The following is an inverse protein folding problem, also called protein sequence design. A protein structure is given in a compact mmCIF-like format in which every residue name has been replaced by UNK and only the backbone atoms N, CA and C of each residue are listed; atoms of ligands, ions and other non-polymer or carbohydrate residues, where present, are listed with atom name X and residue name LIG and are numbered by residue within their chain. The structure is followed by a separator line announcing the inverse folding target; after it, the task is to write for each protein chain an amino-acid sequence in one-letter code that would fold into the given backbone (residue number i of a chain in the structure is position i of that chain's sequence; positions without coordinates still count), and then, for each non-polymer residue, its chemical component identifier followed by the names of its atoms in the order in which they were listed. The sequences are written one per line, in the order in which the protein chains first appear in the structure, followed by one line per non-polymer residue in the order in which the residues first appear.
data_IF_964592946213
#
_entry.id   IF_964592946213
#
_cell.length_a   1.000
_cell.length_b   1.000
_cell.length_c   1.000
_cell.angle_alpha   90.00
_cell.angle_beta   90.00
_cell.angle_gamma   90.00
#
_symmetry.space_group_name_H-M   'P 1'
#
loop_
_entity.id
_entity.type
_entity.pdbx_description
1 polymer ?
#
# COMPACT_ATOMS: atom_id res chain seq x y z
N UNK A 1 -5.24 -68.50 -40.05
CA UNK A 1 -6.39 -67.28 -39.57
C UNK A 1 -5.68 -66.28 -39.77
N UNK A 2 -5.11 -65.10 -40.18
CA UNK A 2 -4.08 -64.03 -39.61
C UNK A 2 -5.18 -63.18 -39.49
N UNK A 3 -5.64 -62.56 -38.35
CA UNK A 3 -5.94 -61.11 -37.78
C UNK A 3 -4.98 -60.20 -38.11
N UNK A 4 -4.82 -59.82 -39.11
CA UNK A 4 -4.53 -58.14 -39.03
C UNK A 4 -5.49 -57.03 -38.21
N UNK A 5 -4.81 -56.91 -36.98
CA UNK A 5 -5.48 -56.04 -35.71
C UNK A 5 -5.37 -54.32 -36.61
N UNK A 6 -5.95 -53.62 -37.48
CA UNK A 6 -5.94 -52.21 -37.75
C UNK A 6 -6.37 -51.43 -36.44
N UNK A 7 -5.03 -50.78 -35.69
CA UNK A 7 -5.41 -50.15 -34.80
C UNK A 7 -5.90 -47.92 -35.69
N UNK A 8 -6.78 -47.72 -35.87
CA UNK A 8 -7.85 -46.35 -36.42
C UNK A 8 -6.10 -45.34 -36.26
N UNK A 9 -5.91 -44.77 -37.55
CA UNK A 9 -4.71 -43.84 -36.99
C UNK A 9 -5.17 -42.37 -36.59
N UNK A 10 -7.06 -42.95 -36.11
CA UNK A 10 -7.29 -41.70 -35.40
C UNK A 10 -6.97 -41.36 -33.98
N UNK A 11 -6.64 -42.74 -33.43
CA UNK A 11 -6.41 -42.96 -31.61
C UNK A 11 -4.67 -42.22 -31.74
N UNK A 12 -3.84 -42.22 -32.43
CA UNK A 12 -2.50 -41.92 -32.97
C UNK A 12 -2.44 -40.25 -32.55
N UNK A 13 -3.42 -39.54 -33.27
CA UNK A 13 -3.81 -38.02 -33.39
C UNK A 13 -3.78 -37.60 -32.20
N UNK A 14 -4.98 -38.20 -31.57
CA UNK A 14 -5.50 -37.35 -30.25
C UNK A 14 -4.43 -37.94 -28.89
N UNK A 15 -3.57 -38.55 -29.59
CA UNK A 15 -2.08 -39.08 -27.95
C UNK A 15 -1.09 -37.80 -27.92
N UNK A 16 -1.26 -37.37 -29.37
CA UNK A 16 0.04 -36.52 -29.72
C UNK A 16 -0.43 -34.84 -29.49
N UNK A 17 -1.25 -34.85 -29.75
CA UNK A 17 -1.97 -33.46 -29.03
C UNK A 17 -1.57 -33.27 -27.56
N UNK A 18 -2.13 -34.11 -26.51
CA UNK A 18 -2.12 -34.49 -25.16
C UNK A 18 -0.14 -34.79 -24.69
N UNK A 19 0.22 -34.36 -25.51
CA UNK A 19 1.59 -34.60 -24.86
C UNK A 19 2.58 -32.70 -24.88
N UNK A 20 1.79 -32.11 -25.76
CA UNK A 20 2.42 -30.96 -26.44
C UNK A 20 2.09 -29.84 -25.28
N UNK A 21 1.01 -29.71 -24.46
CA UNK A 21 0.50 -28.92 -23.49
C UNK A 21 1.10 -29.81 -22.18
N UNK A 22 1.48 -30.60 -21.78
CA UNK A 22 1.87 -30.98 -20.69
C UNK A 22 3.25 -30.65 -20.69
N UNK A 23 4.34 -30.85 -22.05
CA UNK A 23 5.65 -30.05 -21.59
C UNK A 23 5.64 -28.64 -21.96
N UNK A 24 4.49 -27.99 -22.47
CA UNK A 24 4.15 -25.87 -22.11
C UNK A 24 3.88 -25.39 -20.67
N UNK A 25 3.43 -26.44 -20.05
CA UNK A 25 2.77 -26.45 -18.54
C UNK A 25 4.12 -26.64 -17.75
N UNK A 26 4.88 -27.09 -17.81
CA UNK A 26 6.24 -27.59 -17.37
C UNK A 26 7.30 -26.20 -17.37
N UNK A 27 7.32 -26.04 -19.15
CA UNK A 27 8.37 -24.96 -18.90
C UNK A 27 7.84 -23.36 -18.40
N UNK A 28 6.56 -23.28 -18.29
CA UNK A 28 5.29 -22.31 -17.81
C UNK A 28 6.54 -22.21 -16.10
N UNK A 29 6.20 -23.16 -15.52
CA UNK A 29 6.42 -23.30 -14.05
C UNK A 29 7.81 -23.28 -13.84
N UNK A 30 8.79 -23.62 -14.82
CA UNK A 30 10.43 -23.22 -14.67
C UNK A 30 10.52 -21.81 -14.56
N UNK A 31 9.79 -21.38 -15.86
CA UNK A 31 10.09 -19.70 -16.04
C UNK A 31 9.18 -19.09 -14.90
N UNK A 32 8.00 -19.46 -14.33
CA UNK A 32 7.43 -18.61 -12.95
C UNK A 32 9.08 -18.65 -11.70
N UNK A 33 9.48 -20.08 -11.83
CA UNK A 33 10.45 -19.84 -10.67
C UNK A 33 11.47 -19.13 -11.06
N UNK A 34 12.28 -18.84 -11.93
CA UNK A 34 12.99 -18.20 -12.75
C UNK A 34 12.65 -16.67 -11.92
N UNK A 35 11.33 -16.00 -12.24
CA UNK A 35 10.83 -15.26 -12.36
C UNK A 35 10.99 -14.60 -10.08
N UNK A 36 10.77 -15.69 -9.82
CA UNK A 36 10.88 -15.48 -8.19
C UNK A 36 12.22 -15.73 -7.54
N UNK A 37 13.19 -16.20 -8.46
CA UNK A 37 14.48 -15.79 -8.19
C UNK A 37 15.18 -14.65 -8.55
N UNK A 38 14.71 -13.87 -9.34
CA UNK A 38 14.77 -12.71 -9.82
C UNK A 38 14.33 -11.48 -8.99
N UNK A 39 13.14 -11.82 -8.84
CA UNK A 39 12.54 -11.07 -8.14
C UNK A 39 12.79 -10.98 -6.43
N UNK A 40 13.53 -12.08 -5.53
CA UNK A 40 14.16 -11.87 -4.99
C UNK A 40 15.12 -11.47 -4.14
N UNK A 41 15.79 -10.99 -5.85
CA UNK A 41 17.37 -10.46 -5.76
C UNK A 41 17.04 -8.90 -6.54
N UNK A 42 15.48 -8.47 -6.42
CA UNK A 42 15.17 -7.04 -6.73
C UNK A 42 15.70 -6.89 -7.94
N UNK A 43 16.04 -8.03 -8.91
CA UNK A 43 15.65 -8.00 -10.49
C UNK A 43 13.98 -7.18 -11.06
N UNK A 44 13.70 -6.66 -10.70
CA UNK A 44 12.42 -6.72 -11.58
C UNK A 44 11.91 -6.82 -12.74
N UNK A 45 12.58 -6.24 -13.17
CA UNK A 45 12.20 -5.97 -14.77
C UNK A 45 12.77 -7.73 -15.47
N UNK A 46 13.48 -8.36 -15.08
CA UNK A 46 13.77 -9.49 -15.69
C UNK A 46 12.71 -10.68 -14.92
N UNK A 47 12.53 -10.21 -13.58
CA UNK A 47 11.03 -11.28 -12.88
C UNK A 47 9.76 -10.80 -14.11
N UNK A 48 9.43 -9.46 -14.32
CA UNK A 48 8.65 -9.25 -15.30
C UNK A 48 8.68 -10.21 -16.71
N UNK A 49 9.97 -10.24 -17.25
CA UNK A 49 9.97 -10.84 -18.12
C UNK A 49 9.57 -12.26 -18.41
N UNK A 50 9.83 -12.88 -17.04
CA UNK A 50 9.88 -14.25 -17.04
C UNK A 50 8.43 -14.69 -16.77
N UNK A 51 7.92 -14.05 -15.86
CA UNK A 51 6.38 -13.85 -15.46
C UNK A 51 5.67 -14.33 -16.95
N UNK A 52 5.80 -12.61 -17.64
CA UNK A 52 5.07 -12.92 -18.85
C UNK A 52 5.44 -13.97 -19.80
N UNK A 53 6.71 -14.91 -19.94
CA UNK A 53 6.96 -15.49 -20.53
C UNK A 53 6.10 -16.86 -20.34
N UNK A 54 6.12 -16.91 -18.81
CA UNK A 54 5.19 -18.29 -18.02
C UNK A 54 3.77 -17.77 -18.52
N UNK A 55 3.13 -17.00 -18.55
CA UNK A 55 1.83 -16.59 -19.07
C UNK A 55 1.66 -16.90 -20.70
N UNK A 56 2.56 -16.37 -21.40
CA UNK A 56 2.47 -16.68 -22.69
C UNK A 56 2.55 -18.63 -23.14
N UNK A 57 3.37 -19.31 -22.20
CA UNK A 57 3.03 -20.92 -22.43
C UNK A 57 1.94 -21.64 -21.90
N UNK A 58 1.61 -20.78 -20.50
CA UNK A 58 0.27 -21.15 -20.07
C UNK A 58 -0.82 -19.98 -19.56
N UNK A 59 -1.68 -19.56 -20.61
CA UNK A 59 -2.60 -18.46 -20.62
C UNK A 59 -2.98 -18.68 -19.07
N UNK A 60 -3.67 -19.64 -18.70
CA UNK A 60 -4.59 -19.96 -17.36
C UNK A 60 -3.65 -20.31 -15.79
N UNK A 61 -2.15 -19.85 -16.06
CA UNK A 61 -1.48 -19.81 -14.83
C UNK A 61 -1.52 -18.60 -14.10
N UNK A 62 -2.73 -18.88 -13.04
CA UNK A 62 -2.98 -17.59 -12.19
C UNK A 62 -2.38 -17.39 -11.34
N UNK A 63 -0.99 -18.07 -11.29
CA UNK A 63 -0.30 -18.01 -9.42
C UNK A 63 0.71 -16.54 -10.98
N UNK A 64 1.29 -17.03 -12.06
CA UNK A 64 2.25 -16.51 -12.50
C UNK A 64 1.43 -14.90 -12.86
N UNK A 65 0.24 -14.29 -13.12
CA UNK A 65 -0.47 -13.61 -13.25
C UNK A 65 -0.22 -12.77 -11.86
N UNK A 66 -0.28 -13.50 -10.82
CA UNK A 66 -0.65 -12.92 -9.31
C UNK A 66 0.76 -11.91 -9.05
N UNK A 67 2.17 -13.27 -9.55
CA UNK A 67 3.34 -12.47 -9.51
C UNK A 67 3.96 -11.72 -10.49
N UNK A 68 3.57 -10.90 -11.43
CA UNK A 68 3.79 -10.46 -12.43
C UNK A 68 3.23 -9.08 -12.01
N UNK A 69 1.49 -8.90 -11.40
CA UNK A 69 1.32 -8.06 -11.00
C UNK A 69 2.15 -7.71 -9.79
N UNK A 70 2.52 -8.25 -8.95
CA UNK A 70 3.63 -8.11 -7.85
C UNK A 70 4.56 -7.58 -8.40
N UNK A 71 4.82 -8.00 -9.30
CA UNK A 71 6.69 -7.21 -9.55
C UNK A 71 6.07 -6.46 -10.46
N UNK A 72 4.99 -5.59 -11.12
CA UNK A 72 5.12 -4.03 -11.59
C UNK A 72 4.89 -3.33 -10.27
N UNK A 73 3.71 -3.80 -9.35
CA UNK A 73 3.61 -3.37 -7.83
C UNK A 73 5.26 -2.32 -7.20
N UNK A 74 6.10 -3.40 -7.44
CA UNK A 74 7.30 -2.94 -6.36
C UNK A 74 8.05 -2.21 -7.30
N UNK A 75 7.83 -1.72 -8.99
CA UNK A 75 8.21 -1.16 -9.57
C UNK A 75 7.75 0.35 -9.61
N UNK A 76 6.68 0.69 -9.31
CA UNK A 76 6.31 1.76 -8.81
C UNK A 76 7.05 2.64 -8.27
N UNK A 77 7.16 3.72 -8.23
CA UNK A 77 7.76 4.92 -7.75
C UNK A 77 7.02 5.56 -7.03
N UNK A 78 6.86 5.78 -5.56
CA UNK A 78 6.14 6.43 -5.10
C UNK A 78 6.25 8.04 -5.57
N UNK A 79 4.94 8.57 -5.53
CA UNK A 79 4.64 10.43 -5.57
C UNK A 79 5.37 10.31 -7.25
N UNK A 80 6.37 9.52 -8.25
CA UNK A 80 6.93 10.02 -9.07
C UNK A 80 5.06 9.87 -10.50
N UNK A 81 4.70 11.13 -11.28
CA UNK A 81 3.69 11.00 -11.87
C UNK A 81 3.78 11.04 -13.43
N UNK A 82 4.97 10.41 -14.12
CA UNK A 82 5.11 10.67 -15.18
C UNK A 82 4.55 9.29 -15.86
N UNK A 83 3.96 9.20 -17.49
CA UNK A 83 3.31 8.40 -18.01
C UNK A 83 3.92 6.94 -17.75
N UNK A 84 5.14 6.62 -17.73
CA UNK A 84 5.85 5.40 -18.07
C UNK A 84 5.17 4.71 -16.26
N UNK A 85 4.97 5.59 -15.11
CA UNK A 85 5.18 5.26 -14.10
C UNK A 85 3.90 5.20 -13.30
N UNK A 86 3.18 5.69 -13.92
CA UNK A 86 1.39 5.78 -14.17
C UNK A 86 1.04 4.41 -14.89
N UNK A 87 1.62 4.38 -16.17
CA UNK A 87 1.49 2.67 -16.77
C UNK A 87 1.75 1.38 -16.09
N UNK A 88 2.71 1.54 -15.25
CA UNK A 88 3.48 0.79 -14.70
C UNK A 88 2.52 -0.03 -13.24
N UNK A 89 2.11 1.19 -12.63
CA UNK A 89 0.97 1.18 -11.77
C UNK A 89 -0.59 0.51 -12.31
N UNK A 90 -0.57 0.96 -13.42
CA UNK A 90 -2.12 0.33 -14.20
C UNK A 90 -2.04 -0.80 -14.67
N UNK A 91 -0.65 -1.83 -15.00
CA UNK A 91 -0.40 -2.76 -15.17
C UNK A 91 -0.73 -3.68 -13.48
N UNK A 92 -0.21 -3.29 -12.76
CA UNK A 92 -0.28 -3.65 -11.26
C UNK A 92 -1.79 -3.64 -10.88
N UNK A 93 -2.36 -2.85 -11.00
CA UNK A 93 -4.05 -2.83 -10.48
C UNK A 93 -4.90 -3.65 -11.75
N UNK A 94 -4.55 -3.72 -13.06
CA UNK A 94 -4.91 -4.80 -13.55
C UNK A 94 -5.08 -6.05 -13.49
N UNK A 95 -3.80 -6.20 -12.67
CA UNK A 95 -3.61 -8.01 -12.34
C UNK A 95 -4.35 -7.71 -11.16
N UNK A 96 -4.46 -7.06 -9.97
CA UNK A 96 -4.97 -7.59 -8.56
C UNK A 96 -6.40 -7.64 -8.63
N UNK A 97 -6.88 -6.01 -9.53
CA UNK A 97 -8.09 -6.33 -9.97
C UNK A 97 -8.78 -7.58 -10.41
N UNK A 98 -8.04 -8.24 -11.34
CA UNK A 98 -8.20 -9.32 -11.55
C UNK A 98 -8.47 -11.22 -10.96
N UNK A 99 -7.91 -10.31 -9.77
CA UNK A 99 -7.82 -11.72 -8.47
C UNK A 99 -9.07 -10.84 -7.97
N UNK A 100 -9.63 -9.73 -7.31
CA UNK A 100 -10.33 -9.19 -7.03
C UNK A 100 -11.93 -9.68 -7.79
N UNK A 101 -12.02 -9.85 -9.10
CA UNK A 101 -12.98 -10.15 -9.89
C UNK A 101 -13.50 -11.35 -9.48
N UNK A 102 -12.41 -12.41 -9.04
CA UNK A 102 -12.72 -13.67 -8.48
C UNK A 102 -13.10 -13.79 -7.01
N UNK A 103 -12.14 -13.13 -6.30
CA UNK A 103 -12.42 -13.19 -4.81
C UNK A 103 -12.74 -11.73 -4.44
N UNK A 104 -13.59 -10.55 -4.30
CA UNK A 104 -13.81 -9.24 -3.90
C UNK A 104 -13.10 -9.23 -2.72
N UNK A 105 -13.01 -10.52 -1.58
CA UNK A 105 -12.58 -10.45 -0.42
C UNK A 105 -10.61 -10.57 -0.56
N UNK A 106 -10.17 -10.51 -1.04
CA UNK A 106 -8.77 -11.42 -1.00
C UNK A 106 -8.21 -10.12 -0.66
N UNK A 107 -7.09 -10.21 0.69
CA UNK A 107 -7.02 -9.10 1.49
C UNK A 107 -5.56 -9.03 0.85
N UNK A 108 -4.76 -10.10 0.27
CA UNK A 108 -3.52 -9.81 -0.68
C UNK A 108 -4.02 -8.16 -1.72
N UNK A 109 -4.72 -8.79 -2.70
CA UNK A 109 -5.13 -7.88 -3.66
C UNK A 109 -5.67 -6.89 -3.25
N UNK A 110 -6.64 -6.46 -1.78
CA UNK A 110 -6.85 -5.62 -1.24
C UNK A 110 -5.81 -4.30 -1.08
N UNK A 111 -4.81 -5.32 -0.13
CA UNK A 111 -4.20 -4.15 0.03
C UNK A 111 -2.98 -4.04 -0.82
N UNK A 112 -2.75 -4.16 -1.93
CA UNK A 112 -1.84 -4.14 -3.08
C UNK A 112 -2.53 -2.81 -3.73
N UNK A 113 -3.96 -2.54 -4.19
CA UNK A 113 -4.78 -1.88 -4.77
C UNK A 113 -4.42 -0.55 -4.11
N UNK A 114 -4.92 -0.31 -2.48
CA UNK A 114 -4.54 0.54 -1.89
C UNK A 114 -3.06 1.09 -2.03
N UNK A 115 -2.38 0.05 -2.11
CA UNK A 115 -1.04 0.72 -1.89
C UNK A 115 -0.37 1.12 -2.88
N UNK A 116 -1.11 0.76 -4.21
CA UNK A 116 -0.62 1.31 -5.60
C UNK A 116 -1.62 2.91 -5.73
N UNK A 117 -2.65 2.92 -5.56
CA UNK A 117 -3.13 4.03 -5.34
C UNK A 117 -3.06 5.24 -4.83
N UNK A 118 -2.28 4.55 -3.29
CA UNK A 118 -1.34 5.94 -2.55
C UNK A 118 -0.53 6.23 -3.02
N UNK A 119 0.63 5.14 -3.54
CA UNK A 119 2.24 5.30 -4.34
C UNK A 119 1.93 6.54 -5.70
N UNK A 120 0.71 6.02 -6.30
CA UNK A 120 0.60 7.38 -7.76
C UNK A 120 -0.29 8.24 -7.50
N UNK A 121 -0.41 9.27 -5.76
CA UNK A 121 -1.03 10.16 -5.33
C UNK A 121 -2.80 10.33 -5.36
N UNK A 122 -3.81 8.55 -5.87
CA UNK A 122 -4.69 9.14 -6.05
C UNK A 122 -5.25 8.44 -4.54
N UNK A 123 -5.24 9.28 -3.63
CA UNK A 123 -5.69 9.64 -1.84
C UNK A 123 -6.75 8.84 -1.49
N UNK A 124 -7.96 9.41 -2.56
CA UNK A 124 -9.30 9.52 -2.57
C UNK A 124 -9.35 7.62 -2.15
N UNK A 125 -8.97 7.01 -3.30
CA UNK A 125 -9.30 5.97 -3.74
C UNK A 125 -8.60 5.26 -2.77
N UNK A 126 -7.32 5.59 -1.95
CA UNK A 126 -6.41 4.47 -1.61
C UNK A 126 -7.26 4.33 -0.27
N UNK A 127 -7.74 5.37 0.04
CA UNK A 127 -8.94 5.63 1.49
C UNK A 127 -9.78 4.41 1.24
N UNK A 128 -10.54 4.69 0.40
CA UNK A 128 -11.87 3.71 -0.17
C UNK A 128 -11.26 2.30 -0.41
N UNK A 129 -10.07 2.05 -0.73
CA UNK A 129 -9.43 0.34 -1.00
C UNK A 129 -9.53 -0.07 0.92
N UNK A 130 -8.35 0.53 1.54
CA UNK A 130 -8.37 0.64 2.82
C UNK A 130 -9.23 0.34 3.32
N UNK A 131 -10.50 1.11 3.71
CA UNK A 131 -11.80 0.89 3.86
C UNK A 131 -12.24 -0.99 3.72
N UNK A 132 -12.06 -0.81 2.34
CA UNK A 132 -12.37 -2.38 1.72
C UNK A 132 -11.25 -3.72 2.95
N UNK A 133 -9.90 -2.97 3.02
CA UNK A 133 -9.13 -3.90 3.75
C UNK A 133 -9.91 -4.44 5.69
N UNK A 134 -10.27 -2.94 5.95
CA UNK A 134 -10.69 -2.91 7.49
C UNK A 134 -11.83 -4.10 7.53
N UNK A 135 -13.03 -3.75 5.92
CA UNK A 135 -14.14 -4.73 6.40
C UNK A 135 -14.04 -6.34 6.60
N UNK A 136 -12.37 -6.50 5.91
CA UNK A 136 -12.11 -8.32 5.57
C UNK A 136 -11.10 -8.21 7.04
N UNK A 137 -10.56 -7.30 7.18
CA UNK A 137 -9.38 -7.56 8.60
C UNK A 137 -10.08 -6.28 9.48
N UNK A 138 -10.95 -6.53 10.34
CA UNK A 138 -10.72 -5.61 11.19
C UNK A 138 -9.75 -5.19 12.38
N UNK A 139 -9.06 -6.24 12.44
CA UNK A 139 -7.70 -5.80 13.49
C UNK A 139 -6.61 -5.78 12.86
N UNK A 140 -6.55 -5.52 11.60
CA UNK A 140 -5.10 -5.14 11.18
C UNK A 140 -5.03 -3.90 10.99
N UNK A 141 -3.87 -3.27 12.28
CA UNK A 141 -3.07 -1.78 12.12
C UNK A 141 -3.36 -1.03 11.01
N UNK A 142 -2.10 -1.65 10.49
CA UNK A 142 -1.65 -1.16 9.27
C UNK A 142 -2.99 -0.51 8.36
N UNK A 143 -3.96 -1.24 7.95
CA UNK A 143 -4.97 -0.47 7.21
C UNK A 143 -5.71 0.81 7.75
N UNK A 144 -5.67 1.10 9.05
CA UNK A 144 -6.00 2.13 10.09
C UNK A 144 -4.94 3.12 10.09
N UNK A 145 -3.56 2.84 10.10
CA UNK A 145 -2.73 3.57 9.97
C UNK A 145 -2.76 4.44 8.71
N UNK A 146 -2.89 3.68 7.26
CA UNK A 146 -2.63 4.13 6.12
C UNK A 146 -4.26 5.62 5.83
N UNK A 147 -5.01 5.19 6.49
CA UNK A 147 -6.18 6.07 6.58
C UNK A 147 -5.72 7.30 7.15
N UNK A 148 -4.99 7.02 8.43
CA UNK A 148 -4.96 8.51 9.26
C UNK A 148 -3.47 9.47 7.99
N UNK A 149 -2.84 8.54 8.04
CA UNK A 149 -1.55 9.00 6.63
C UNK A 149 -2.39 9.66 5.67
N UNK A 150 -3.17 9.09 5.02
CA UNK A 150 -4.05 10.25 3.88
C UNK A 150 -4.66 11.04 4.07
N UNK A 151 -5.64 11.00 4.94
CA UNK A 151 -6.11 12.06 6.19
C UNK A 151 -5.09 13.19 6.17
N UNK A 152 -4.49 13.02 6.91
CA UNK A 152 -3.34 13.91 7.06
C UNK A 152 -2.72 13.91 6.19
N UNK A 153 -2.43 13.92 4.82
CA UNK A 153 -1.50 14.14 3.80
C UNK A 153 -2.56 15.01 3.20
N UNK A 154 -3.97 14.41 3.02
CA UNK A 154 -5.08 15.73 2.40
C UNK A 154 -4.99 17.02 3.07
N UNK A 155 -5.09 16.59 4.27
CA UNK A 155 -5.14 18.27 5.33
C UNK A 155 -4.33 18.91 5.30
N UNK A 156 -2.80 18.25 5.12
CA UNK A 156 -1.99 19.65 4.99
C UNK A 156 -1.34 19.66 2.95
N UNK A 157 -1.37 18.88 2.55
CA UNK A 157 -0.34 18.90 1.39
C UNK A 157 -1.59 19.87 0.38
N UNK A 158 -2.83 19.16 0.38
CA UNK A 158 -4.00 19.57 -0.84
C UNK A 158 -4.52 20.74 0.18
N UNK A 159 -4.93 20.60 1.03
CA UNK A 159 -5.40 22.02 2.04
C UNK A 159 -4.99 22.96 2.45
N UNK A 160 -4.14 22.80 3.81
CA UNK A 160 -3.77 23.60 4.45
C UNK A 160 -2.79 24.40 3.38
N UNK A 161 -1.48 23.65 2.84
CA UNK A 161 -0.81 24.60 2.16
C UNK A 161 -1.47 25.46 1.27
N UNK A 162 -2.00 25.32 0.10
CA UNK A 162 -2.74 26.23 -0.78
C UNK A 162 -3.72 27.13 -0.07
N UNK A 163 -4.74 26.81 1.03
CA UNK A 163 -5.16 27.73 1.60
C UNK A 163 -4.31 29.08 2.22
N UNK A 164 -3.02 28.80 3.09
CA UNK A 164 -2.37 29.75 4.01
C UNK A 164 -1.89 30.43 2.71
N UNK A 165 -1.22 29.79 1.53
CA UNK A 165 -0.30 30.34 0.66
C UNK A 165 -1.08 31.53 -0.08
N UNK A 166 -2.38 31.02 -0.02
CA UNK A 166 -3.59 32.35 -0.73
C UNK A 166 -3.47 33.52 0.05
N UNK A 167 -3.29 33.44 1.73
CA UNK A 167 -3.48 34.85 2.37
C UNK A 167 -2.02 34.91 2.50
N UNK A 168 -0.49 35.13 1.95
CA UNK A 168 0.79 35.09 2.03
C UNK A 168 1.37 34.10 3.18
N UNK A 169 0.65 33.40 3.98
CA UNK A 169 1.31 32.64 5.00
C UNK A 169 1.93 31.29 4.24
N UNK A 170 2.77 30.73 4.92
CA UNK A 170 3.38 29.46 4.84
C UNK A 170 3.19 28.83 6.05
N UNK A 171 3.54 27.07 6.25
CA UNK A 171 3.25 26.67 7.00
C UNK A 171 4.32 25.74 7.68
N UNK A 172 5.20 25.64 8.72
CA UNK A 172 6.18 25.31 9.42
C UNK A 172 5.81 24.06 9.75
N UNK A 173 4.79 23.14 9.85
CA UNK A 173 4.17 22.53 10.23
C UNK A 173 3.77 21.80 12.06
N UNK A 174 4.43 22.81 12.48
CA UNK A 174 4.19 23.10 13.59
C UNK A 174 2.67 23.63 14.63
N UNK A 175 1.82 23.36 13.76
CA UNK A 175 0.52 23.94 14.77
C UNK A 175 0.27 25.61 14.82
N UNK A 176 0.80 26.17 14.20
CA UNK A 176 1.02 27.72 15.00
C UNK A 176 1.19 29.01 14.14
N UNK A 177 0.12 28.49 13.24
CA UNK A 177 0.21 29.49 11.96
C UNK A 177 -0.69 30.54 12.53
N UNK A 178 -0.45 31.91 12.80
CA UNK A 178 -1.60 32.63 12.76
C UNK A 178 -2.30 33.20 11.63
N UNK A 179 -3.16 32.86 11.44
CA UNK A 179 -4.06 32.74 10.56
C UNK A 179 -5.21 34.24 11.00
N UNK A 180 -5.57 34.48 9.37
CA UNK A 180 -6.71 35.37 9.18
C UNK A 180 -7.82 34.56 9.60
N UNK A 181 -9.52 35.56 9.85
CA UNK A 181 -10.31 34.48 9.91
C UNK A 181 -10.92 34.02 9.31
N UNK A 182 -10.63 34.51 7.67
CA UNK A 182 -11.17 34.20 6.22
C UNK A 182 -9.97 32.57 6.07
N UNK A 183 -8.43 32.79 5.93
CA UNK A 183 -8.13 31.66 6.19
C UNK A 183 -8.79 30.39 6.92
N UNK A 184 -8.99 30.48 8.29
CA UNK A 184 -9.52 29.92 9.35
C UNK A 184 -10.56 29.41 9.09
N UNK A 185 -11.57 30.22 8.27
CA UNK A 185 -12.87 29.51 8.23
C UNK A 185 -12.63 28.45 7.14
N UNK A 186 -11.98 28.67 6.00
CA UNK A 186 -11.54 28.02 5.01
C UNK A 186 -10.70 26.76 5.91
N UNK A 187 -10.10 27.46 6.24
CA UNK A 187 -9.23 25.69 7.11
C UNK A 187 -10.02 24.54 7.82
N UNK A 188 -10.67 24.85 8.69
CA UNK A 188 -12.28 24.67 9.28
C UNK A 188 -13.08 23.64 8.42
N UNK A 189 -13.01 23.96 7.24
CA UNK A 189 -14.51 23.64 6.08
C UNK A 189 -13.71 22.65 5.72
N UNK A 190 -12.21 22.85 5.32
CA UNK A 190 -11.62 21.86 4.52
C UNK A 190 -11.24 20.31 5.45
N UNK A 191 -10.54 20.69 6.44
CA UNK A 191 -9.83 19.78 7.35
C UNK A 191 -10.36 19.22 8.80
N UNK A 192 -11.40 19.68 9.15
CA UNK A 192 -12.11 19.42 10.44
C UNK A 192 -12.75 17.76 10.26
N UNK A 193 -13.32 17.36 9.40
CA UNK A 193 -13.36 16.02 9.08
C UNK A 193 -12.41 15.14 9.01
N UNK A 194 -11.36 15.56 8.38
CA UNK A 194 -10.01 14.43 7.78
C UNK A 194 -9.07 14.61 8.91
N UNK A 195 -9.22 15.79 10.04
CA UNK A 195 -8.15 15.79 10.96
C UNK A 195 -8.79 15.18 12.35
N UNK A 196 -10.15 14.76 12.40
CA UNK A 196 -10.78 14.15 13.75
C UNK A 196 -10.85 12.46 13.30
N UNK A 197 -10.83 12.13 12.01
CA UNK A 197 -10.91 10.98 11.74
C UNK A 197 -9.61 10.40 11.51
N UNK A 198 -8.48 10.82 11.07
CA UNK A 198 -7.11 10.61 10.97
C UNK A 198 -6.85 10.65 12.34
N UNK A 199 -7.34 11.32 13.62
CA UNK A 199 -6.60 11.05 14.93
C UNK A 199 -7.78 9.73 15.55
N UNK A 200 -8.80 9.52 14.88
CA UNK A 200 -9.47 8.46 15.09
C UNK A 200 -8.80 7.23 14.92
N UNK A 201 -8.32 6.80 13.90
CA UNK A 201 -7.97 5.88 13.27
C UNK A 201 -6.34 5.47 13.65
N UNK A 202 -5.56 6.21 13.35
CA UNK A 202 -4.57 6.27 14.07
C UNK A 202 -4.84 6.18 15.75
N UNK A 203 -5.26 6.48 16.50
CA UNK A 203 -5.62 5.95 18.00
C UNK A 203 -5.55 4.39 17.87
N UNK A 204 -6.63 4.18 16.64
CA UNK A 204 -7.12 2.73 16.33
C UNK A 204 -5.98 1.54 16.21
N UNK A 205 -4.99 2.23 15.13
CA UNK A 205 -3.62 1.46 14.65
C UNK A 205 -2.90 1.10 15.70
N UNK A 206 -2.62 2.40 16.87
CA UNK A 206 -2.19 2.03 18.11
C UNK A 206 -2.40 1.37 19.06
N UNK A 207 -4.09 1.24 19.25
CA UNK A 207 -4.25 0.26 20.27
C UNK A 207 -4.30 -1.24 19.67
N UNK A 208 -4.20 -1.11 18.71
CA UNK A 208 -4.22 -2.85 17.31
C UNK A 208 -2.32 -3.01 17.82
N UNK A 209 -2.18 -2.28 17.65
CA UNK A 209 -0.21 -2.25 17.76
C UNK A 209 0.39 -1.33 18.83
N UNK A 210 0.35 -1.11 20.10
CA UNK A 210 0.78 -0.60 21.15
C UNK A 210 2.30 0.14 20.72
N UNK A 211 3.26 -1.06 19.78
CA UNK A 211 4.56 -0.49 19.40
C UNK A 211 4.53 0.03 18.43
N UNK A 212 3.82 0.52 17.36
CA UNK A 212 3.30 0.87 15.94
C UNK A 212 4.00 2.28 16.30
N UNK A 213 5.31 3.01 16.38
CA UNK A 213 6.05 4.11 16.16
C UNK A 213 5.36 5.35 15.23
N UNK A 214 5.69 4.31 13.91
CA UNK A 214 4.64 5.37 12.87
C UNK A 214 3.84 5.96 13.03
N UNK A 215 2.57 5.06 13.13
CA UNK A 215 1.02 5.44 14.00
C UNK A 215 1.50 6.85 14.93
N UNK A 216 2.11 6.33 15.78
CA UNK A 216 2.24 7.86 16.95
C UNK A 216 3.36 8.83 16.33
N UNK A 217 4.12 8.39 15.34
CA UNK A 217 4.34 9.72 14.55
C UNK A 217 3.50 10.45 13.51
N UNK A 218 2.66 9.95 13.08
CA UNK A 218 1.30 10.39 12.14
C UNK A 218 0.43 11.18 13.47
N UNK A 219 -0.02 10.45 14.31
CA UNK A 219 -0.54 11.19 15.33
C UNK A 219 -0.37 12.36 16.23
N UNK A 220 0.87 12.42 16.10
CA UNK A 220 1.70 14.08 16.35
C UNK A 220 1.67 14.86 15.47
N UNK A 221 1.93 14.48 14.38
CA UNK A 221 1.44 15.20 13.02
C UNK A 221 0.36 16.03 13.06
N UNK A 222 -0.70 15.04 13.14
CA UNK A 222 -2.27 15.20 12.96
C UNK A 222 -2.85 16.00 14.37
N UNK A 223 -2.17 16.17 15.45
CA UNK A 223 -2.71 16.84 16.42
C UNK A 223 -2.05 18.35 15.92
N UNK A 224 -0.99 18.37 15.27
CA UNK A 224 -0.49 19.61 14.93
C UNK A 224 -1.68 20.41 13.81
N UNK A 225 -2.16 20.11 13.52
CA UNK A 225 -3.24 19.77 12.27
C UNK A 225 -4.26 20.28 13.01
N UNK A 226 -4.56 19.65 14.06
CA UNK A 226 -5.81 19.88 14.60
C UNK A 226 -5.51 21.20 15.37
N UNK A 227 -4.52 21.69 15.97
CA UNK A 227 -4.34 22.90 16.76
C UNK A 227 -4.39 23.92 15.41
N UNK A 228 -4.10 23.91 14.27
CA UNK A 228 -4.46 24.72 13.49
C UNK A 228 -6.08 25.12 12.60
N UNK A 229 -6.87 24.12 13.92
CA UNK A 229 -8.75 24.19 13.12
C UNK A 229 -8.64 25.14 14.70
N UNK A 230 -8.37 25.19 15.68
CA UNK A 230 -8.27 26.51 16.77
C UNK A 230 -8.37 27.66 16.65
N UNK A 231 -8.73 28.26 15.65
CA UNK A 231 -8.46 29.42 15.34
C UNK A 231 -9.25 30.29 16.39
N UNK A 232 -8.47 31.35 16.90
CA UNK A 232 -9.28 32.39 17.97
C UNK A 232 -8.78 31.53 19.52
N UNK A 233 -9.20 29.97 19.53
CA UNK A 233 -9.11 29.59 20.95
C UNK A 233 -7.64 29.13 21.25
N UNK A 234 -7.06 29.70 21.88
CA UNK A 234 -5.63 29.66 22.61
C UNK A 234 -5.34 28.45 23.77
N UNK A 235 -6.35 28.17 24.04
CA UNK A 235 -6.20 27.13 24.91
C UNK A 235 -6.68 25.98 24.77
N UNK A 236 -7.44 25.56 23.35
CA UNK A 236 -8.15 24.14 22.91
C UNK A 236 -6.29 24.24 21.94
N UNK A 237 -5.99 25.17 21.38
CA UNK A 237 -4.72 24.64 20.39
C UNK A 237 -3.44 24.48 21.41
N UNK A 238 -3.17 25.24 22.72
CA UNK A 238 -2.20 24.58 23.29
C UNK A 238 -2.08 23.24 24.21
N UNK A 239 -3.40 22.65 24.15
CA UNK A 239 -3.73 21.33 24.87
C UNK A 239 -3.40 20.39 23.22
N UNK A 240 -4.12 20.50 22.44
CA UNK A 240 -4.04 20.04 20.71
C UNK A 240 -1.92 19.90 20.89
N UNK A 241 -1.58 20.91 21.07
CA UNK A 241 0.19 21.33 20.57
C UNK A 241 0.76 20.14 22.02
N UNK A 242 0.22 20.22 23.39
CA UNK A 242 0.65 19.53 24.62
C UNK A 242 0.55 17.80 23.87
N UNK A 243 -0.67 17.39 23.39
CA UNK A 243 -0.97 16.35 23.31
C UNK A 243 0.47 15.68 21.37
N UNK A 244 0.43 16.86 20.70
CA UNK A 244 1.22 16.35 19.69
C UNK A 244 2.94 16.02 20.28
N UNK A 245 3.38 16.97 21.77
CA UNK A 245 4.71 16.66 22.03
C UNK A 245 4.69 15.49 22.61
N UNK A 246 3.65 14.85 23.34
CA UNK A 246 3.25 13.59 24.40
C UNK A 246 3.54 12.74 23.31
N UNK A 247 2.52 12.30 22.22
CA UNK A 247 3.06 11.58 21.04
C UNK A 247 4.17 11.70 20.16
N UNK A 248 4.79 12.98 20.44
CA UNK A 248 6.31 12.62 20.02
C UNK A 248 7.47 11.87 20.69
N UNK A 249 7.17 11.98 21.57
CA UNK A 249 7.93 11.42 22.85
C UNK A 249 7.82 9.93 23.09
N UNK A 250 5.93 9.93 23.19
CA UNK A 250 5.96 7.71 22.60
C UNK A 250 6.38 7.49 21.11
N UNK A 251 6.46 7.99 20.51
CA UNK A 251 7.01 7.63 18.84
C UNK A 251 8.00 7.67 19.15
N UNK A 252 9.24 8.22 20.11
CA UNK A 252 10.64 8.03 20.08
C UNK A 252 11.19 6.91 21.05
N UNK A 253 10.52 7.08 21.82
CA UNK A 253 10.38 5.62 22.86
C UNK A 253 9.94 4.53 22.56
N UNK A 254 8.76 4.46 21.74
CA UNK A 254 8.75 3.31 20.77
C UNK A 254 9.88 2.51 19.27
N UNK A 255 10.51 3.72 19.04
CA UNK A 255 11.09 3.58 17.72
C UNK A 255 12.32 3.31 18.45
N UNK A 256 12.85 3.59 19.60
CA UNK A 256 14.38 3.25 19.75
C UNK A 256 14.14 1.30 20.70
N UNK A 257 13.05 1.46 21.28
CA UNK A 257 12.39 -0.17 21.77
C UNK A 257 12.67 -1.05 20.45
N UNK A 258 11.92 -1.10 19.37
CA UNK A 258 12.04 -1.49 17.86
C UNK A 258 13.44 -1.87 17.54
N UNK A 259 14.00 -0.80 17.34
CA UNK A 259 15.53 -1.12 17.07
C UNK A 259 15.97 -2.03 17.85
N UNK A 260 16.30 -1.60 19.24
CA UNK A 260 17.10 -2.81 20.51
C UNK A 260 16.40 -3.85 20.37
N UNK A 261 15.12 -3.96 19.66
CA UNK A 261 14.95 -5.63 19.63
C UNK A 261 15.05 -6.10 18.15
N UNK A 262 15.47 -5.38 17.01
CA UNK A 262 15.66 -5.84 15.82
C UNK A 262 17.24 -6.21 15.83
N UNK A 263 18.10 -5.67 16.53
CA UNK A 263 19.09 -5.87 17.10
C UNK A 263 19.50 -6.99 18.19
N UNK A 264 18.84 -7.03 19.23
CA UNK A 264 18.82 -8.49 19.68
C UNK A 264 18.75 -9.65 18.70
N UNK A 265 17.70 -9.60 18.53
CA UNK A 265 16.84 -10.88 17.05
C UNK A 265 18.41 -10.92 15.85
N UNK A 266 18.85 -9.83 15.79
CA UNK A 266 20.44 -10.14 14.52
C UNK A 266 21.53 -10.43 15.22
N UNK A 267 22.14 -10.10 16.84
CA UNK A 267 22.93 -10.80 17.24
C UNK A 267 22.88 -11.82 17.56
N UNK A 268 21.41 -12.57 18.23
CA UNK A 268 21.26 -13.84 18.69
C UNK A 268 21.55 -14.80 17.68
N UNK A 269 21.81 -14.46 16.23
CA UNK A 269 22.09 -15.68 15.51
C UNK A 269 23.51 -16.21 14.90
N UNK A 270 24.55 -15.72 16.16
CA UNK A 270 25.79 -16.27 16.76
C UNK A 270 25.96 -17.43 17.65
N UNK A 271 25.33 -18.12 17.79
CA UNK A 271 25.65 -19.21 18.56
C UNK A 271 26.15 -20.70 17.62
N UNK A 272 27.51 -20.71 17.99
CA UNK A 272 28.28 -21.90 17.08
C UNK A 272 27.74 -23.70 17.59
#
# INVERSE_FOLDING_TARGET
MKLTSRIPVSVALIVLLGTATGCDKLKARDQLNKGVAAFKNAQYEQAVSNFQYAIKLDPNYENAKLYLATAYSYQVVPNLMTPENLATAQKALDGFNAVLAKDPTDPTALKQVASIDRNINQLDKAKADELKVIAVLPNDPEAYYIIGVVDWSIAYNKNAVPILAADGLTDDGNGNVKMTKGACAKMQAANTALVNEGVENLNKAIELNPSYDDAMQYLQLTYRRKADLECGNDAARKADLALADEWTQKAMGARKANELKKEQKAGGGVTM
#
